data_IF_307323318287
#
_entry.id   IF_307323318287
#
_cell.length_a   1.000
_cell.length_b   1.000
_cell.length_c   1.000
_cell.angle_alpha   90.00
_cell.angle_beta   90.00
_cell.angle_gamma   90.00
#
_symmetry.space_group_name_H-M   'P 1'
#
loop_
_entity.id
_entity.type
_entity.pdbx_description
1 polymer ?
#
# COMPACT_ATOMS: atom_id res chain seq x y z
N UNK A 1 9.27 -58.37 8.01
CA UNK A 1 11.00 -57.85 9.83
C UNK A 1 11.58 -57.31 8.65
N UNK A 2 11.63 -56.03 8.95
CA UNK A 2 13.23 -55.58 9.80
C UNK A 2 13.04 -54.18 9.45
N UNK A 3 13.70 -53.23 10.95
CA UNK A 3 13.50 -51.70 10.92
C UNK A 3 14.37 -51.29 10.77
N UNK A 4 14.82 -50.31 10.56
CA UNK A 4 16.12 -49.32 10.81
C UNK A 4 15.64 -47.88 11.01
N UNK A 5 15.69 -47.67 12.09
CA UNK A 5 15.50 -46.47 12.72
C UNK A 5 17.07 -45.66 12.74
N UNK A 6 17.06 -44.13 11.95
CA UNK A 6 18.24 -43.19 12.77
C UNK A 6 17.52 -42.40 13.07
N UNK A 7 18.31 -42.10 14.33
CA UNK A 7 18.14 -40.89 15.09
C UNK A 7 19.45 -40.44 14.76
N UNK A 8 19.56 -38.88 14.52
CA UNK A 8 20.32 -37.96 14.38
C UNK A 8 20.10 -36.50 14.98
N UNK A 9 19.91 -36.55 16.37
CA UNK A 9 21.12 -36.01 17.13
C UNK A 9 21.18 -34.54 17.30
N UNK A 10 20.47 -34.32 18.33
CA UNK A 10 20.50 -32.63 18.63
C UNK A 10 21.78 -31.93 18.68
N UNK A 11 22.04 -30.55 18.44
CA UNK A 11 23.15 -29.77 18.55
C UNK A 11 22.50 -28.44 19.08
N UNK A 12 22.23 -27.99 20.02
CA UNK A 12 22.28 -27.25 20.90
C UNK A 12 23.00 -25.63 21.24
N UNK A 13 22.81 -25.07 20.47
CA UNK A 13 23.87 -23.59 19.97
C UNK A 13 23.19 -22.81 20.71
N UNK A 14 23.85 -22.45 22.15
CA UNK A 14 22.82 -21.24 23.36
C UNK A 14 24.21 -20.42 22.54
N UNK A 15 23.57 -19.03 22.59
CA UNK A 15 24.58 -17.63 22.68
C UNK A 15 23.43 -16.81 23.46
N UNK A 16 24.70 -16.74 24.23
CA UNK A 16 24.40 -15.49 25.54
C UNK A 16 23.52 -14.19 25.38
N UNK A 17 22.96 -14.07 26.02
CA UNK A 17 21.86 -12.47 25.89
C UNK A 17 23.28 -12.05 26.90
N UNK A 18 23.79 -10.55 26.59
CA UNK A 18 24.32 -9.75 27.33
C UNK A 18 23.22 -8.87 27.87
N UNK A 19 22.85 -8.89 29.63
CA UNK A 19 22.31 -7.25 29.77
C UNK A 19 23.24 -6.26 30.41
N UNK A 20 23.34 -5.53 29.37
CA UNK A 20 23.71 -4.11 29.59
C UNK A 20 22.74 -3.28 30.60
N UNK A 21 23.31 -2.74 31.73
CA UNK A 21 22.25 -2.03 32.88
C UNK A 21 23.18 -1.09 33.65
N UNK A 22 23.02 0.18 33.46
CA UNK A 22 23.32 1.13 33.96
C UNK A 22 22.72 2.69 33.34
N UNK A 23 21.34 3.01 34.53
CA UNK A 23 21.48 3.91 35.76
C UNK A 23 21.69 5.10 35.63
N UNK A 24 20.36 5.65 35.78
CA UNK A 24 20.37 7.23 36.54
C UNK A 24 20.82 8.18 36.78
N UNK A 25 21.20 9.30 36.08
CA UNK A 25 19.99 10.46 37.21
C UNK A 25 19.82 11.81 36.22
N UNK A 26 19.10 12.84 36.63
CA UNK A 26 18.37 14.07 36.50
C UNK A 26 19.00 14.94 35.88
N UNK A 27 18.26 15.84 35.46
CA UNK A 27 18.77 17.09 35.34
C UNK A 27 18.43 18.19 34.40
N UNK A 28 16.83 19.19 34.42
CA UNK A 28 17.40 20.75 33.62
C UNK A 28 16.87 20.69 32.43
N UNK A 29 15.42 21.63 32.59
CA UNK A 29 15.74 22.75 31.96
C UNK A 29 15.31 23.50 30.73
N UNK A 30 14.85 24.07 29.83
CA UNK A 30 15.06 24.15 28.90
C UNK A 30 14.50 24.56 27.82
N UNK A 31 12.98 25.36 28.02
CA UNK A 31 12.16 26.45 27.11
C UNK A 31 13.29 27.09 26.12
N UNK A 32 12.80 26.83 24.45
CA UNK A 32 12.97 27.59 23.34
C UNK A 32 11.65 27.45 22.51
N UNK A 33 11.33 28.28 22.03
CA UNK A 33 10.16 28.73 20.96
C UNK A 33 10.46 28.46 19.70
N UNK A 34 9.52 27.81 18.53
CA UNK A 34 9.51 28.03 17.40
C UNK A 34 10.52 28.60 16.26
N UNK A 35 11.47 28.30 15.63
CA UNK A 35 11.99 28.76 14.23
C UNK A 35 11.45 28.33 13.59
N UNK A 36 9.93 29.11 12.96
CA UNK A 36 9.82 29.38 11.31
C UNK A 36 10.90 29.30 10.68
N UNK A 37 11.02 29.05 9.06
CA UNK A 37 11.49 29.50 7.83
C UNK A 37 10.48 29.48 6.82
N UNK A 38 10.86 30.65 6.67
CA UNK A 38 10.05 31.29 5.91
C UNK A 38 11.28 30.47 4.64
N UNK A 39 10.13 30.17 3.43
CA UNK A 39 10.77 30.54 1.79
C UNK A 39 9.10 30.97 1.54
N UNK A 40 10.09 32.27 1.44
CA UNK A 40 9.51 32.98 0.10
C UNK A 40 9.83 32.56 -0.79
N UNK A 41 8.87 32.69 -1.64
CA UNK A 41 8.90 32.09 -3.36
C UNK A 41 8.94 33.19 -4.53
N UNK A 42 9.49 33.51 -4.92
CA UNK A 42 10.28 34.75 -5.70
C UNK A 42 8.65 35.12 -6.74
N UNK A 43 7.60 36.15 -6.40
CA UNK A 43 7.01 36.84 -7.70
C UNK A 43 8.37 37.14 -8.75
N UNK A 44 7.43 36.31 -9.78
CA UNK A 44 7.95 37.46 -10.86
C UNK A 44 6.75 37.67 -11.70
N UNK A 45 6.13 38.98 -11.30
CA UNK A 45 5.21 39.59 -12.46
C UNK A 45 5.83 39.84 -13.47
N UNK A 46 5.07 39.38 -14.39
CA UNK A 46 5.57 39.87 -15.81
C UNK A 46 3.84 39.92 -16.80
N UNK A 47 3.28 40.76 -16.74
CA UNK A 47 2.31 40.85 -16.87
C UNK A 47 2.35 41.64 -18.74
N UNK A 48 1.13 40.93 -19.51
CA UNK A 48 1.19 41.47 -20.95
C UNK A 48 -0.11 41.17 -21.55
N UNK A 49 -0.88 42.18 -21.77
CA UNK A 49 -1.83 42.50 -21.68
C UNK A 49 -3.64 41.81 -22.65
N UNK A 50 -4.90 42.17 -21.90
CA UNK A 50 -5.66 41.79 -22.60
C UNK A 50 -5.86 42.33 -24.40
N UNK A 51 -6.70 41.54 -24.97
CA UNK A 51 -7.01 42.14 -26.50
C UNK A 51 -8.43 41.21 -26.98
N UNK A 52 -8.83 41.65 -27.72
CA UNK A 52 -10.43 41.66 -27.72
C UNK A 52 -10.71 40.91 -28.02
N UNK A 53 -12.51 39.77 -28.14
CA UNK A 53 -13.35 39.87 -28.93
C UNK A 53 -13.14 38.55 -29.63
N UNK A 54 -14.05 37.98 -29.41
CA UNK A 54 -14.82 37.18 -30.36
C UNK A 54 -15.89 35.83 -29.33
N UNK A 55 -17.16 36.59 -29.53
CA UNK A 55 -18.09 35.44 -29.64
C UNK A 55 -18.69 34.84 -30.81
N UNK A 56 -19.19 33.85 -31.35
CA UNK A 56 -20.50 33.03 -31.35
C UNK A 56 -21.00 32.14 -31.09
N UNK A 57 -22.59 32.08 -30.69
CA UNK A 57 -23.26 31.27 -30.93
C UNK A 57 -23.53 30.10 -30.42
N UNK A 58 -24.20 29.82 -29.67
CA UNK A 58 -24.85 28.59 -29.35
C UNK A 58 -25.46 27.53 -30.91
N UNK A 59 -25.12 26.07 -30.45
CA UNK A 59 -25.62 25.01 -30.44
C UNK A 59 -25.27 23.92 -29.70
N UNK A 60 -26.43 23.10 -28.78
CA UNK A 60 -26.74 21.65 -28.86
C UNK A 60 -25.46 21.23 -28.10
N UNK A 61 -26.66 20.63 -26.62
CA UNK A 61 -25.97 19.64 -25.55
C UNK A 61 -25.13 18.51 -26.08
N UNK A 62 -24.25 17.57 -25.92
CA UNK A 62 -24.79 16.26 -24.82
C UNK A 62 -23.94 16.54 -23.52
N UNK A 63 -24.85 16.62 -22.59
CA UNK A 63 -25.17 15.41 -21.69
C UNK A 63 -24.12 14.47 -21.15
N UNK A 64 -23.97 14.61 -20.57
CA UNK A 64 -23.00 13.31 -19.65
C UNK A 64 -21.76 13.29 -20.01
N UNK A 65 -20.65 13.78 -19.06
CA UNK A 65 -19.27 13.20 -18.84
C UNK A 65 -19.21 12.42 -18.04
N UNK A 66 -20.03 11.16 -18.48
CA UNK A 66 -20.34 9.82 -17.36
C UNK A 66 -18.18 9.50 -16.98
N UNK A 67 -17.75 9.63 -16.31
CA UNK A 67 -16.31 8.90 -16.07
C UNK A 67 -16.34 7.61 -16.30
N UNK A 68 -16.55 6.60 -17.15
CA UNK A 68 -16.62 5.17 -17.17
C UNK A 68 -15.28 4.95 -18.09
N UNK A 69 -14.15 5.20 -16.87
CA UNK A 69 -12.74 4.55 -16.93
C UNK A 69 -12.60 3.38 -15.92
N UNK A 70 -13.41 2.24 -15.55
CA UNK A 70 -13.30 1.17 -15.12
C UNK A 70 -12.23 1.10 -15.43
N UNK A 71 -10.96 0.91 -14.60
CA UNK A 71 -9.21 0.94 -15.41
C UNK A 71 -9.52 -0.52 -14.81
N UNK A 72 -9.37 -1.51 -16.28
CA UNK A 72 -9.57 -2.61 -16.18
C UNK A 72 -8.65 -3.39 -15.24
N UNK A 73 -8.55 -4.44 -14.77
CA UNK A 73 -7.64 -5.58 -13.45
C UNK A 73 -6.34 -5.10 -14.10
N UNK A 74 -5.15 -4.83 -13.52
CA UNK A 74 -3.76 -4.92 -14.21
C UNK A 74 -3.45 -6.49 -14.07
N UNK A 75 -3.10 -6.15 -15.85
CA UNK A 75 -2.28 -7.52 -16.46
C UNK A 75 -2.11 -8.54 -15.99
N UNK A 76 -1.01 -8.33 -15.28
CA UNK A 76 -0.01 -9.28 -14.73
C UNK A 76 -0.50 -9.36 -12.96
N UNK A 77 -1.25 -8.74 -12.77
CA UNK A 77 -1.77 -9.17 -11.39
C UNK A 77 -2.43 -10.88 -11.58
N UNK A 78 -2.45 -11.84 -10.95
CA UNK A 78 -2.97 -13.44 -10.29
C UNK A 78 -4.25 -12.92 -10.44
N UNK A 79 -4.63 -13.70 -11.33
CA UNK A 79 -5.95 -13.98 -12.40
C UNK A 79 -7.12 -14.23 -10.82
N UNK A 80 -6.42 -14.79 -9.51
CA UNK A 80 -6.99 -15.65 -8.44
C UNK A 80 -7.32 -13.96 -7.54
N UNK A 81 -6.30 -13.31 -7.36
CA UNK A 81 -6.18 -12.14 -6.59
C UNK A 81 -7.64 -11.53 -5.93
N UNK A 82 -8.24 -11.29 -5.39
CA UNK A 82 -9.32 -10.68 -4.57
C UNK A 82 -9.54 -9.29 -4.88
N UNK A 83 -10.67 -8.98 -5.76
CA UNK A 83 -11.08 -7.73 -5.89
C UNK A 83 -12.42 -7.36 -5.68
N UNK A 84 -12.70 -6.34 -4.83
CA UNK A 84 -14.16 -6.72 -4.76
C UNK A 84 -14.61 -5.77 -5.94
N UNK A 85 -16.37 -6.44 -6.04
CA UNK A 85 -17.19 -6.10 -7.19
C UNK A 85 -17.23 -4.67 -7.48
N UNK A 86 -17.00 -4.05 -6.39
CA UNK A 86 -17.25 -2.33 -6.52
C UNK A 86 -16.14 -1.43 -6.25
N UNK A 87 -15.05 -2.06 -6.32
CA UNK A 87 -13.44 -1.71 -6.97
C UNK A 87 -13.39 -0.38 -7.83
N UNK A 88 -12.86 0.80 -7.30
CA UNK A 88 -12.33 1.80 -8.38
C UNK A 88 -11.17 2.15 -9.09
N UNK A 89 -10.47 1.32 -9.60
CA UNK A 89 -9.11 1.63 -9.59
C UNK A 89 -8.60 3.08 -9.96
N UNK A 90 -7.52 3.82 -9.40
CA UNK A 90 -7.18 4.86 -9.58
C UNK A 90 -6.16 4.73 -10.16
N UNK A 91 -4.84 4.20 -9.51
CA UNK A 91 -3.45 4.06 -10.00
C UNK A 91 -2.72 2.55 -10.45
N UNK A 92 -2.46 2.24 -11.83
CA UNK A 92 -1.31 0.67 -11.80
C UNK A 92 -0.45 1.41 -12.14
N UNK A 93 0.90 1.09 -11.83
CA UNK A 93 2.46 0.97 -12.35
C UNK A 93 3.23 0.06 -12.43
N UNK A 94 3.68 -0.38 -13.61
CA UNK A 94 4.66 -1.25 -13.86
C UNK A 94 5.92 -1.21 -14.36
N UNK A 95 6.89 -2.00 -12.99
CA UNK A 95 8.18 -1.64 -13.48
C UNK A 95 8.88 -3.22 -13.38
N UNK A 96 9.87 -3.09 -13.80
CA UNK A 96 11.18 -4.32 -13.58
C UNK A 96 11.97 -4.11 -12.68
N UNK A 97 12.46 -4.85 -11.86
CA UNK A 97 13.84 -4.84 -10.94
C UNK A 97 14.44 -6.11 -10.68
N UNK A 98 15.58 -6.02 -11.64
CA UNK A 98 16.57 -6.82 -11.21
C UNK A 98 15.82 -7.97 -12.09
N UNK A 99 15.25 -7.87 -13.08
CA UNK A 99 14.63 -8.80 -14.21
C UNK A 99 13.53 -9.41 -13.50
N UNK A 100 12.73 -8.98 -12.57
CA UNK A 100 11.59 -9.20 -12.02
C UNK A 100 10.27 -8.28 -11.96
N UNK A 101 9.56 -8.80 -12.60
CA UNK A 101 7.98 -7.68 -13.03
C UNK A 101 8.14 -7.03 -11.33
N UNK A 102 7.39 -5.89 -11.11
CA UNK A 102 6.70 -5.61 -9.84
C UNK A 102 5.50 -4.65 -10.31
N UNK A 103 4.38 -5.24 -9.58
CA UNK A 103 3.26 -3.95 -10.02
C UNK A 103 2.96 -3.32 -9.03
N UNK A 104 2.80 -2.02 -8.79
CA UNK A 104 1.78 -0.98 -7.78
C UNK A 104 0.85 -0.74 -8.46
N UNK A 105 -0.35 -0.96 -7.82
CA UNK A 105 -1.87 -0.52 -8.00
C UNK A 105 -2.62 0.05 -7.14
N UNK A 106 -3.51 0.63 -7.27
CA UNK A 106 -4.59 1.22 -6.01
C UNK A 106 -5.82 1.13 -6.21
N UNK A 107 -6.66 1.29 -5.60
CA UNK A 107 -7.98 1.15 -5.81
C UNK A 107 -8.70 1.67 -3.80
N UNK A 108 -10.45 2.24 -4.96
CA UNK A 108 -11.49 2.40 -3.63
C UNK A 108 -12.38 1.78 -3.93
N UNK A 109 -13.00 1.26 -2.50
CA UNK A 109 -14.20 0.52 -2.27
C UNK A 109 -15.22 0.92 -0.87
N UNK A 110 -16.09 0.60 -1.34
CA UNK A 110 -17.25 1.16 -0.09
C UNK A 110 -17.26 -0.10 0.67
N UNK A 111 -16.90 -1.48 0.41
CA UNK A 111 -16.67 -2.38 1.58
C UNK A 111 -15.58 -1.72 2.88
N UNK A 112 -15.92 -2.09 3.85
CA UNK A 112 -15.65 -2.07 5.17
C UNK A 112 -14.07 -2.77 5.36
N UNK A 113 -13.43 -1.63 6.06
CA UNK A 113 -12.19 -2.23 6.57
C UNK A 113 -12.15 -3.90 7.41
N UNK A 114 -13.31 -3.91 7.92
CA UNK A 114 -13.19 -5.39 8.23
C UNK A 114 -13.55 -6.60 6.80
N UNK A 115 -14.76 -6.12 6.17
CA UNK A 115 -15.14 -7.21 5.22
C UNK A 115 -13.75 -7.59 4.47
N UNK A 116 -12.80 -6.50 4.18
CA UNK A 116 -11.18 -6.52 3.48
C UNK A 116 -10.46 -7.20 4.11
N UNK A 117 -10.46 -7.13 5.81
CA UNK A 117 -9.61 -7.92 6.19
C UNK A 117 -9.94 -9.19 6.18
N UNK A 118 -11.13 -9.91 6.23
CA UNK A 118 -11.75 -11.10 6.23
C UNK A 118 -11.37 -11.33 4.80
N UNK A 119 -11.85 -10.98 3.44
CA UNK A 119 -11.18 -10.86 2.33
C UNK A 119 -9.61 -11.32 2.19
N UNK A 120 -9.00 -10.54 2.50
CA UNK A 120 -7.55 -11.10 1.93
C UNK A 120 -6.70 -11.59 2.87
N UNK A 121 -7.23 -12.14 4.30
CA UNK A 121 -6.68 -12.74 5.22
C UNK A 121 -7.16 -14.22 4.74
N UNK A 122 -8.25 -14.39 4.32
CA UNK A 122 -8.83 -15.66 3.91
C UNK A 122 -7.98 -15.79 2.33
N UNK A 123 -7.62 -15.26 1.76
CA UNK A 123 -6.87 -15.36 0.33
C UNK A 123 -4.91 -15.53 0.97
N UNK A 124 -4.85 -14.92 2.01
CA UNK A 124 -3.64 -15.55 2.41
C UNK A 124 -3.31 -16.43 2.89
N UNK A 125 -4.35 -17.14 3.58
CA UNK A 125 -4.62 -18.10 4.14
C UNK A 125 -4.47 -19.41 2.84
N UNK A 126 -5.37 -19.41 1.94
CA UNK A 126 -5.35 -19.97 1.05
C UNK A 126 -4.20 -19.98 -0.25
N UNK A 127 -2.90 -19.11 -0.06
CA UNK A 127 -2.08 -18.96 -1.07
C UNK A 127 -0.73 -19.25 -0.05
N UNK A 128 -1.24 -19.88 1.12
CA UNK A 128 -0.13 -20.37 2.28
C UNK A 128 0.84 -18.99 2.41
N UNK A 129 0.92 -18.12 2.72
CA UNK A 129 1.69 -17.12 2.60
C UNK A 129 2.74 -17.70 3.59
N UNK A 130 3.81 -17.03 3.16
CA UNK A 130 4.91 -17.57 3.73
C UNK A 130 6.08 -16.30 4.36
N UNK A 131 6.76 -16.43 5.30
CA UNK A 131 7.42 -15.95 6.53
C UNK A 131 6.59 -14.09 5.62
N UNK A 132 5.15 -14.02 6.30
CA UNK A 132 4.39 -12.82 6.11
C UNK A 132 3.38 -12.60 7.35
N UNK A 133 3.06 -11.43 7.27
CA UNK A 133 2.40 -10.83 8.67
C UNK A 133 1.05 -10.86 7.67
N UNK A 134 0.06 -10.69 8.81
CA UNK A 134 -1.27 -9.90 8.70
C UNK A 134 -1.63 -8.95 9.54
N UNK A 135 -1.43 -7.76 9.69
CA UNK A 135 -1.99 -7.11 10.78
C UNK A 135 -3.14 -6.22 10.21
N UNK A 136 -3.73 -5.86 11.48
CA UNK A 136 -5.11 -5.20 11.45
C UNK A 136 -5.19 -4.33 12.62
N UNK A 137 -5.45 -3.55 12.73
CA UNK A 137 -5.26 -2.28 14.21
C UNK A 137 -5.38 -1.00 13.50
N UNK A 138 -6.19 -0.35 14.05
CA UNK A 138 -6.82 1.71 14.01
C UNK A 138 -7.29 1.40 12.43
N UNK A 139 -8.25 0.92 12.11
CA UNK A 139 -8.64 0.52 10.67
C UNK A 139 -7.61 1.02 9.27
N UNK A 140 -6.54 0.02 9.67
CA UNK A 140 -5.61 -0.18 8.90
C UNK A 140 -5.48 -1.71 8.39
N UNK A 141 -5.19 -2.08 7.93
CA UNK A 141 -4.80 -3.26 7.22
C UNK A 141 -3.59 -3.47 6.22
N UNK A 142 -2.97 -4.19 7.04
CA UNK A 142 -1.65 -4.66 6.47
C UNK A 142 -1.22 -6.59 6.37
N UNK A 143 -0.90 -6.40 4.86
CA UNK A 143 -0.35 -7.56 4.77
C UNK A 143 0.77 -7.60 3.77
N UNK A 144 1.79 -8.28 4.20
CA UNK A 144 3.14 -8.46 3.75
C UNK A 144 3.95 -10.20 3.66
N UNK A 145 4.35 -10.51 2.53
CA UNK A 145 4.98 -11.71 2.96
C UNK A 145 5.26 -12.55 1.72
N UNK A 146 5.30 -13.41 1.17
CA UNK A 146 5.76 -14.71 -0.04
C UNK A 146 4.80 -15.68 -0.46
N UNK A 147 4.50 -16.25 -1.74
CA UNK A 147 3.89 -16.96 -2.03
C UNK A 147 4.15 -17.81 -2.74
N UNK A 148 4.57 -19.04 -2.75
CA UNK A 148 5.37 -20.04 -2.86
C UNK A 148 6.67 -20.00 -3.22
N UNK A 149 7.34 -19.12 -2.56
CA UNK A 149 9.00 -18.10 -2.72
C UNK A 149 9.16 -17.93 -4.22
N UNK A 150 8.21 -17.61 -4.82
CA UNK A 150 8.06 -17.19 -6.36
C UNK A 150 7.43 -15.73 -6.78
N UNK A 151 6.60 -15.51 -5.77
CA UNK A 151 6.16 -14.17 -5.61
C UNK A 151 6.06 -13.62 -3.99
N UNK A 152 6.06 -12.35 -4.44
CA UNK A 152 5.89 -11.70 -2.82
C UNK A 152 4.53 -10.62 -3.14
N UNK A 153 4.12 -10.66 -1.63
CA UNK A 153 2.71 -9.43 -1.89
C UNK A 153 3.44 -8.27 -0.76
N UNK A 154 2.44 -7.23 -0.80
CA UNK A 154 2.64 -6.28 0.45
C UNK A 154 1.25 -5.40 -0.25
N UNK A 155 0.31 -5.37 0.76
CA UNK A 155 -1.49 -4.85 0.60
C UNK A 155 -1.05 -3.84 2.13
N UNK A 156 -1.51 -2.74 1.66
CA UNK A 156 -2.11 -1.58 2.64
C UNK A 156 -3.40 -1.28 2.48
N UNK A 157 -4.30 -1.29 3.56
CA UNK A 157 -5.56 -0.96 3.34
C UNK A 157 -5.80 0.26 4.33
N UNK A 158 -6.38 1.36 3.76
CA UNK A 158 -6.55 2.29 5.07
C UNK A 158 -8.52 2.89 4.27
N UNK A 159 -9.08 3.44 5.98
CA UNK A 159 -10.02 4.28 5.37
C UNK A 159 -9.96 5.61 4.75
N UNK A 160 -10.66 6.15 4.37
CA UNK A 160 -10.81 7.44 3.47
C UNK A 160 -11.48 8.28 4.16
N UNK A 161 -11.17 8.73 5.82
CA UNK A 161 -12.56 9.76 6.50
C UNK A 161 -13.54 10.49 5.44
N UNK A 162 -13.03 11.22 4.61
CA UNK A 162 -13.53 11.88 3.63
C UNK A 162 -14.60 11.80 3.04
N UNK A 163 -14.50 10.78 2.41
CA UNK A 163 -15.23 9.80 1.24
C UNK A 163 -16.08 8.61 2.25
N UNK A 164 -15.84 7.86 3.36
CA UNK A 164 -16.21 7.00 3.86
C UNK A 164 -15.70 5.43 2.88
N UNK A 165 -15.09 5.52 2.02
CA UNK A 165 -14.72 4.57 1.48
C UNK A 165 -13.55 4.16 2.08
N UNK A 166 -13.15 2.85 1.29
CA UNK A 166 -11.64 1.86 1.80
C UNK A 166 -11.02 2.30 0.14
N UNK A 167 -9.44 2.54 0.79
CA UNK A 167 -8.18 2.69 -0.14
C UNK A 167 -7.20 1.23 0.11
N UNK A 168 -7.15 0.65 -1.02
CA UNK A 168 -6.11 -0.58 -1.26
C UNK A 168 -5.15 -0.03 -1.46
N UNK A 169 -3.96 0.02 -1.41
CA UNK A 169 -3.05 -0.33 -1.91
C UNK A 169 -1.88 -1.28 -2.39
N UNK A 170 -1.68 -2.01 -3.15
CA UNK A 170 -1.44 -3.28 -3.24
C UNK A 170 0.44 -2.88 -4.30
N UNK A 171 1.25 -3.60 -3.78
CA UNK A 171 2.05 -4.07 -4.39
C UNK A 171 2.58 -5.59 -4.62
N UNK A 172 2.88 -6.11 -6.14
CA UNK A 172 3.15 -7.40 -6.10
C UNK A 172 4.32 -7.27 -6.60
N UNK A 173 5.58 -8.54 -6.54
CA UNK A 173 6.38 -8.32 -7.31
C UNK A 173 6.84 -10.06 -7.63
N UNK A 174 7.38 -10.15 -8.30
CA UNK A 174 8.11 -12.04 -8.49
C UNK A 174 9.20 -12.04 -8.03
N UNK A 175 10.18 -12.91 -7.47
CA UNK A 175 10.91 -13.39 -6.38
C UNK A 175 11.44 -14.24 -7.56
#
# INVERSE_FOLDING_TARGET
MKRSKVLSLITMVSISVWLGACSEEAGDGGSSAPASVDQTWPEMAAAVPQEALSEPEADELPASSEPSSAIARPADLPSDFPIPADAVFMTSSKSVNEGKKVILFNFTTKKSMDELADLYQAYAIDKKLEDGSVTFADSKLMIEGSIDKTDSIWLLGTTLSEAGVSQITVTWSEN
#
